data_IF_899025440992
#
_entry.id   IF_899025440992
#
_cell.length_a   1.000
_cell.length_b   1.000
_cell.length_c   1.000
_cell.angle_alpha   90.00
_cell.angle_beta   90.00
_cell.angle_gamma   90.00
#
_symmetry.space_group_name_H-M   'P 1'
#
loop_
_entity.id
_entity.type
_entity.pdbx_description
1 polymer ?
#
# COMPACT_ATOMS: atom_id res chain seq x y z
N UNK A 1 57.33 -8.27 -20.84
CA UNK A 1 56.00 -6.44 -20.56
C UNK A 1 54.65 -6.57 -20.56
N UNK A 2 54.43 -7.63 -21.50
CA UNK A 2 52.88 -8.20 -21.19
C UNK A 2 52.23 -8.29 -20.07
N UNK A 3 53.16 -9.80 -19.34
CA UNK A 3 52.50 -9.77 -17.51
C UNK A 3 52.46 -8.83 -17.45
N UNK A 4 53.47 -7.73 -17.00
CA UNK A 4 53.52 -6.82 -16.53
C UNK A 4 51.63 -5.87 -16.84
N UNK A 5 51.74 -5.49 -18.12
CA UNK A 5 50.42 -4.77 -18.05
C UNK A 5 49.13 -5.81 -17.88
N UNK A 6 48.88 -6.69 -18.05
CA UNK A 6 48.43 -7.86 -17.46
C UNK A 6 47.83 -7.94 -15.93
N UNK A 7 48.56 -7.71 -15.04
CA UNK A 7 48.86 -7.17 -13.84
C UNK A 7 48.27 -6.18 -13.52
N UNK A 8 48.75 -5.32 -14.31
CA UNK A 8 48.44 -3.68 -13.61
C UNK A 8 46.49 -3.47 -14.22
N UNK A 9 45.98 -4.04 -15.23
CA UNK A 9 44.80 -4.03 -15.77
C UNK A 9 43.87 -4.90 -14.72
N UNK A 10 43.79 -6.25 -14.13
CA UNK A 10 43.63 -7.19 -13.46
C UNK A 10 43.39 -6.18 -11.84
N UNK A 11 44.80 -5.24 -11.66
CA UNK A 11 44.53 -4.28 -9.99
C UNK A 11 43.40 -3.73 -10.43
N UNK A 12 43.63 -3.15 -11.71
CA UNK A 12 42.20 -1.55 -11.97
C UNK A 12 41.63 -2.01 -11.83
N UNK A 13 40.86 -3.24 -12.53
CA UNK A 13 39.73 -4.14 -12.59
C UNK A 13 39.11 -4.26 -11.19
N UNK A 14 40.17 -4.88 -10.69
CA UNK A 14 39.70 -5.41 -9.03
C UNK A 14 39.58 -3.93 -8.23
N UNK A 15 40.21 -3.01 -8.38
CA UNK A 15 39.50 -1.96 -7.73
C UNK A 15 38.39 -1.11 -8.24
N UNK A 16 38.26 -1.54 -9.54
CA UNK A 16 36.63 -0.99 -9.66
C UNK A 16 35.71 -1.95 -9.33
N UNK A 17 35.90 -3.38 -8.90
CA UNK A 17 34.98 -4.07 -8.25
C UNK A 17 35.03 -3.87 -6.79
N UNK A 18 35.86 -3.32 -6.33
CA UNK A 18 35.71 -3.01 -4.95
C UNK A 18 34.62 -1.94 -4.67
N UNK A 19 34.88 -0.85 -5.59
CA UNK A 19 34.21 0.32 -5.48
C UNK A 19 32.58 0.02 -6.14
N UNK A 20 32.53 -0.78 -7.27
CA UNK A 20 31.24 -0.95 -7.47
C UNK A 20 30.41 -2.00 -6.38
N UNK A 21 31.17 -2.47 -5.38
CA UNK A 21 30.70 -3.14 -4.51
C UNK A 21 30.27 -2.74 -3.33
N UNK A 22 30.82 -1.26 -3.00
CA UNK A 22 30.23 -0.51 -1.85
C UNK A 22 29.45 0.77 -2.50
N UNK A 23 29.18 0.80 -3.65
CA UNK A 23 28.48 1.66 -4.22
C UNK A 23 26.59 1.02 -3.62
N UNK A 24 26.75 -0.31 -4.58
CA UNK A 24 25.84 -1.24 -4.45
C UNK A 24 25.21 -1.43 -3.18
N UNK A 25 26.31 -2.20 -2.28
CA UNK A 25 25.82 -2.07 -0.84
C UNK A 25 25.22 -0.95 0.05
N UNK A 26 25.29 0.37 -0.46
CA UNK A 26 24.98 1.47 -0.02
C UNK A 26 23.78 1.70 -0.59
N UNK A 27 23.27 1.67 -1.79
CA UNK A 27 21.90 1.03 -3.23
C UNK A 27 20.99 0.41 -2.13
N UNK A 28 21.59 -0.85 -1.84
CA UNK A 28 21.16 -1.87 -1.57
C UNK A 28 20.31 -1.54 -0.22
N UNK A 29 21.02 -0.59 0.98
CA UNK A 29 21.04 -0.07 2.32
C UNK A 29 19.92 1.00 2.27
N UNK A 30 19.71 1.60 1.04
CA UNK A 30 18.66 2.76 0.97
C UNK A 30 17.45 2.12 1.28
N UNK A 31 17.39 0.97 -0.38
CA UNK A 31 16.69 0.11 -1.03
C UNK A 31 15.79 -0.56 0.12
N UNK A 32 15.95 -1.04 1.18
CA UNK A 32 15.73 -1.75 1.97
C UNK A 32 15.27 -0.46 3.08
N UNK A 33 15.40 0.39 3.32
CA UNK A 33 14.91 1.72 3.94
C UNK A 33 13.53 2.28 3.53
N UNK A 34 13.66 2.35 2.13
CA UNK A 34 12.52 2.91 1.09
C UNK A 34 11.61 1.66 1.27
N UNK A 35 11.47 0.38 0.92
CA UNK A 35 10.87 -0.72 0.89
C UNK A 35 10.69 -0.53 2.87
N UNK A 36 11.26 -0.49 3.57
CA UNK A 36 10.54 -0.42 5.72
C UNK A 36 9.48 0.65 5.34
N UNK A 37 9.77 1.57 4.77
CA UNK A 37 8.54 3.52 4.72
C UNK A 37 7.52 3.30 3.89
N UNK A 38 8.09 2.62 2.67
CA UNK A 38 6.61 1.96 1.82
C UNK A 38 5.80 1.40 2.13
N UNK A 39 6.42 0.16 3.67
CA UNK A 39 5.25 -1.25 4.28
C UNK A 39 4.70 -0.35 5.37
N UNK A 40 5.56 0.78 5.55
CA UNK A 40 4.43 1.49 6.91
C UNK A 40 3.67 2.32 6.59
N UNK A 41 3.46 3.33 5.08
CA UNK A 41 2.90 3.78 4.36
C UNK A 41 1.41 2.84 3.93
N UNK A 42 1.95 1.75 3.47
CA UNK A 42 0.66 0.81 2.99
C UNK A 42 -0.40 0.04 4.48
N UNK A 43 0.41 -0.17 5.61
CA UNK A 43 0.12 -0.53 7.02
C UNK A 43 -1.00 0.74 7.74
N UNK A 44 -0.65 2.06 7.33
CA UNK A 44 -1.14 3.20 7.41
C UNK A 44 -2.66 3.72 6.66
N UNK A 45 -1.97 3.43 5.32
CA UNK A 45 -3.75 3.54 4.20
C UNK A 45 -4.39 2.36 4.54
N UNK A 46 -4.00 0.71 5.42
CA UNK A 46 -4.68 -0.21 5.31
C UNK A 46 -5.90 -0.07 6.90
N UNK A 47 -5.55 0.57 7.75
CA UNK A 47 -5.84 1.20 8.60
C UNK A 47 -6.84 2.09 8.76
N UNK A 48 -6.72 3.07 7.78
CA UNK A 48 -7.32 4.29 7.25
C UNK A 48 -8.68 3.75 6.37
N UNK A 49 -8.20 2.64 5.67
CA UNK A 49 -9.38 2.15 4.74
C UNK A 49 -10.67 1.28 5.56
N UNK A 50 -9.97 0.45 6.61
CA UNK A 50 -10.87 -0.18 7.78
C UNK A 50 -11.44 1.19 8.41
N UNK A 51 -11.03 2.08 8.78
CA UNK A 51 -11.94 3.29 9.11
C UNK A 51 -13.01 4.02 8.37
N UNK A 52 -12.69 3.78 6.91
CA UNK A 52 -13.67 4.60 6.06
C UNK A 52 -14.56 3.19 6.01
N UNK A 53 -14.19 1.74 5.80
CA UNK A 53 -15.20 0.82 5.98
C UNK A 53 -16.19 0.89 7.47
N UNK A 54 -15.52 1.34 8.24
CA UNK A 54 -16.31 1.65 9.36
C UNK A 54 -17.52 2.26 9.66
N UNK A 55 -17.24 3.78 9.43
CA UNK A 55 -18.00 4.80 9.04
C UNK A 55 -18.55 4.98 7.91
N UNK A 56 -18.56 4.04 7.06
CA UNK A 56 -19.40 4.01 5.43
C UNK A 56 -20.30 2.92 6.39
N UNK A 57 -20.14 2.27 7.22
CA UNK A 57 -21.23 0.65 7.49
C UNK A 57 -22.52 1.66 9.15
N UNK A 58 -21.94 2.64 9.04
CA UNK A 58 -23.01 3.57 10.20
C UNK A 58 -23.70 4.59 9.59
N UNK A 59 -23.11 4.88 7.67
CA UNK A 59 -24.01 5.59 6.82
C UNK A 59 -25.14 4.87 5.94
N UNK A 60 -25.02 3.45 6.32
CA UNK A 60 -25.53 2.34 5.34
C UNK A 60 -26.67 2.26 6.81
N UNK A 61 -26.60 2.41 8.10
CA UNK A 61 -27.62 2.07 9.01
C UNK A 61 -28.18 3.37 9.04
N UNK A 62 -27.57 4.69 8.97
CA UNK A 62 -28.55 5.57 9.30
C UNK A 62 -29.57 6.06 7.67
N UNK A 63 -28.89 5.44 6.55
CA UNK A 63 -29.90 5.27 5.14
C UNK A 63 -31.55 4.20 5.39
N UNK A 64 -31.16 3.38 5.95
CA UNK A 64 -31.56 2.51 6.61
C UNK A 64 -33.30 2.91 7.17
N UNK A 65 -31.93 3.66 8.55
CA UNK A 65 -33.30 3.79 9.38
C UNK A 65 -34.42 5.09 8.97
N UNK A 66 -33.34 6.04 7.89
CA UNK A 66 -34.16 7.47 6.78
C UNK A 66 -34.89 6.61 5.93
N UNK A 67 -34.95 5.91 5.12
CA UNK A 67 -36.07 5.08 4.27
C UNK A 67 -37.32 4.32 5.41
N UNK A 68 -36.92 3.91 6.48
CA UNK A 68 -38.26 3.68 7.91
C UNK A 68 -39.27 4.30 7.83
N UNK A 69 -38.52 5.63 8.58
CA UNK A 69 -39.27 6.39 9.05
C UNK A 69 -39.64 7.38 7.83
N UNK A 70 -39.36 7.40 6.67
CA UNK A 70 -40.19 8.22 5.31
C UNK A 70 -41.07 7.07 4.72
N UNK A 71 -41.11 5.80 5.16
CA UNK A 71 -41.85 4.84 4.95
C UNK A 71 -43.16 5.00 5.86
N UNK A 72 -42.85 4.83 7.12
CA UNK A 72 -43.65 5.27 8.19
C UNK A 72 -44.78 6.87 8.19
N UNK A 73 -43.81 7.90 7.61
CA UNK A 73 -44.47 9.22 6.99
C UNK A 73 -45.56 9.00 6.32
N UNK A 74 -45.13 7.94 5.24
CA UNK A 74 -45.85 7.70 4.25
C UNK A 74 -47.50 7.38 4.12
N UNK A 75 -46.94 6.57 5.58
CA UNK A 75 -47.93 5.41 5.98
C UNK A 75 -49.08 6.27 6.69
N UNK A 76 -48.69 7.42 7.43
CA UNK A 76 -49.29 8.29 7.91
C UNK A 76 -50.15 9.26 7.41
N UNK A 77 -49.08 10.01 6.54
CA UNK A 77 -49.83 10.71 4.85
C UNK A 77 -51.00 10.27 4.54
N UNK A 78 -51.07 8.85 3.89
CA UNK A 78 -52.01 8.04 3.71
C UNK A 78 -53.40 7.96 4.47
N UNK A 79 -53.15 7.85 5.71
CA UNK A 79 -54.27 7.83 6.63
C UNK A 79 -54.79 9.20 7.06
N UNK A 80 -54.54 9.94 6.84
CA UNK A 80 -54.64 11.60 6.82
C UNK A 80 -55.52 12.12 5.59
N UNK A 81 -55.84 11.28 4.54
CA UNK A 81 -56.54 11.61 3.63
C UNK A 81 -55.74 12.91 2.64
N UNK A 82 -57.07 13.74 2.40
CA UNK A 82 -56.60 14.66 1.15
C UNK A 82 -55.64 15.41 2.39
N UNK A 83 -55.51 15.86 3.79
CA UNK A 83 -54.34 16.94 4.21
C UNK A 83 -52.90 16.17 4.55
N UNK A 84 -52.79 15.04 4.02
CA UNK A 84 -51.83 14.37 3.77
C UNK A 84 -51.05 14.20 2.76
N UNK A 85 -51.41 14.69 1.72
CA UNK A 85 -51.01 14.42 0.04
C UNK A 85 -49.79 15.15 -0.09
N UNK A 86 -49.71 16.67 0.51
CA UNK A 86 -48.42 17.42 0.44
C UNK A 86 -46.66 16.25 1.12
N UNK A 87 -47.57 15.97 2.16
CA UNK A 87 -46.53 15.10 3.32
C UNK A 87 -46.29 14.06 2.86
N UNK A 88 -47.01 13.02 1.99
CA UNK A 88 -47.08 11.81 1.41
C UNK A 88 -45.57 12.05 0.19
N UNK A 89 -45.84 13.27 -0.47
CA UNK A 89 -44.87 13.46 -2.15
C UNK A 89 -43.41 13.55 -1.39
N UNK A 90 -43.40 14.57 -0.20
CA UNK A 90 -41.60 14.92 0.99
C UNK A 90 -41.29 13.26 0.97
N UNK A 91 -42.38 12.46 2.06
CA UNK A 91 -42.00 11.35 2.42
C UNK A 91 -41.67 10.19 0.93
N UNK A 92 -42.04 9.98 0.18
CA UNK A 92 -41.31 8.97 -1.47
C UNK A 92 -40.24 9.73 -1.43
N UNK A 93 -39.78 11.15 -1.56
CA UNK A 93 -38.78 12.09 -2.17
C UNK A 93 -37.50 11.65 -1.26
N UNK A 94 -37.79 11.62 0.53
CA UNK A 94 -37.01 11.33 1.12
C UNK A 94 -36.58 9.59 1.35
N UNK A 95 -37.84 8.86 0.97
CA UNK A 95 -37.45 7.10 0.52
C UNK A 95 -36.17 7.15 -0.24
N UNK A 96 -36.76 8.22 -1.33
CA UNK A 96 -35.73 7.93 -2.40
C UNK A 96 -34.39 8.28 -2.44
N UNK A 97 -34.17 9.16 -1.51
CA UNK A 97 -33.16 9.82 -1.23
C UNK A 97 -32.08 8.62 -0.32
N UNK A 98 -33.31 7.84 0.41
CA UNK A 98 -32.20 7.03 1.94
C UNK A 98 -31.93 5.92 0.87
N UNK A 99 -32.72 5.44 -0.30
CA UNK A 99 -32.34 3.84 -1.10
C UNK A 99 -31.17 4.68 -1.88
N UNK A 100 -31.03 5.43 -2.33
CA UNK A 100 -29.67 6.23 -3.04
C UNK A 100 -28.52 6.15 -2.26
N UNK A 101 -28.60 6.56 -1.24
CA UNK A 101 -27.78 6.65 -0.26
C UNK A 101 -26.90 5.57 0.64
N UNK A 102 -28.22 4.42 0.73
CA UNK A 102 -27.66 3.28 1.04
C UNK A 102 -26.75 2.33 0.03
N UNK A 103 -27.38 2.44 -1.70
CA UNK A 103 -26.44 1.95 -2.67
C UNK A 103 -24.95 2.12 -2.19
N UNK A 104 -25.35 4.03 -2.45
CA UNK A 104 -23.82 4.50 -2.58
C UNK A 104 -22.89 3.68 -1.06
N UNK A 105 -23.22 4.00 -0.14
CA UNK A 105 -22.71 3.48 1.20
C UNK A 105 -22.43 1.76 1.11
N UNK A 106 -22.80 0.92 0.06
CA UNK A 106 -22.68 -0.04 -0.09
C UNK A 106 -21.50 -0.52 -1.13
N UNK A 107 -21.68 0.44 -1.88
CA UNK A 107 -20.66 0.49 -3.03
C UNK A 107 -19.07 0.78 -2.38
N UNK A 108 -18.93 2.02 -1.78
CA UNK A 108 -18.20 2.69 -1.00
C UNK A 108 -17.08 1.36 0.00
N UNK A 109 -18.10 0.83 0.69
CA UNK A 109 -17.90 -0.40 1.36
C UNK A 109 -17.27 -1.74 0.72
N UNK A 110 -17.50 -1.98 -0.25
CA UNK A 110 -16.93 -2.50 -1.20
C UNK A 110 -15.60 -2.40 -1.56
N UNK A 111 -15.48 -1.07 -1.98
CA UNK A 111 -14.63 -0.64 -2.51
C UNK A 111 -13.03 -0.06 -1.42
N UNK A 112 -13.61 0.24 -0.37
CA UNK A 112 -12.68 0.13 0.61
C UNK A 112 -12.11 -1.29 1.02
N UNK A 113 -13.39 -2.61 1.46
CA UNK A 113 -12.60 -3.70 1.26
C UNK A 113 -11.73 -4.09 -0.02
N UNK A 114 -11.92 -4.03 -0.66
CA UNK A 114 -11.21 -4.61 -1.89
C UNK A 114 -9.87 -3.80 -1.75
N UNK A 115 -9.91 -2.39 -1.36
CA UNK A 115 -8.56 -1.88 -1.22
C UNK A 115 -7.75 -2.24 0.17
N UNK A 116 -8.26 -2.90 0.83
CA UNK A 116 -7.60 -3.27 2.36
C UNK A 116 -7.51 -4.34 1.90
N UNK A 117 -7.64 -5.51 0.94
CA UNK A 117 -6.87 -6.61 0.17
C UNK A 117 -6.11 -6.28 -0.79
N UNK A 118 -5.76 -5.15 -1.59
CA UNK A 118 -4.76 -4.78 -2.37
C UNK A 118 -3.86 -4.23 -1.51
N UNK A 119 -3.99 -3.45 -0.48
CA UNK A 119 -2.96 -3.00 0.38
C UNK A 119 -2.14 -3.78 1.52
N UNK A 120 -2.84 -4.71 1.81
CA UNK A 120 -2.19 -6.04 2.66
C UNK A 120 -1.43 -6.80 1.88
N UNK A 121 -1.52 -7.42 0.10
CA UNK A 121 -0.91 -7.64 -0.71
C UNK A 121 0.50 -6.97 -0.66
N UNK A 122 -0.11 -5.46 -0.78
CA UNK A 122 0.96 -4.78 -1.62
C UNK A 122 2.34 -4.80 0.21
N UNK A 123 2.03 -4.82 1.46
CA UNK A 123 2.78 -4.93 2.42
C UNK A 123 3.69 -5.93 2.33
N UNK A 124 2.67 -7.14 2.54
CA UNK A 124 3.33 -8.56 2.50
C UNK A 124 4.23 -8.88 1.25
N UNK A 125 4.38 -7.86 -0.10
CA UNK A 125 5.69 -7.91 -0.89
C UNK A 125 6.97 -7.23 -0.68
N UNK A 126 6.39 -6.10 0.45
CA UNK A 126 7.29 -4.98 0.51
C UNK A 126 7.84 -5.66 1.88
N UNK A 127 7.60 -6.19 2.95
CA UNK A 127 7.97 -7.42 4.17
C UNK A 127 8.80 -8.43 3.64
N UNK A 128 8.57 -9.00 2.34
CA UNK A 128 9.51 -10.21 1.67
C UNK A 128 10.55 -9.83 0.58
N UNK A 129 10.55 -8.02 0.48
CA UNK A 129 11.79 -7.67 -0.13
C UNK A 129 12.84 -7.17 0.79
N UNK A 130 12.52 -7.03 1.70
CA UNK A 130 13.11 -6.25 2.93
C UNK A 130 14.68 -7.13 3.32
N UNK A 131 14.28 -8.21 3.25
CA UNK A 131 14.96 -9.91 3.50
C UNK A 131 15.96 -10.21 2.62
N UNK A 132 15.68 -9.90 1.17
CA UNK A 132 15.93 -10.29 -0.34
C UNK A 132 17.22 -9.10 -0.40
N UNK A 133 16.73 -7.65 0.09
CA UNK A 133 17.68 -6.60 -0.50
C UNK A 133 18.77 -6.56 1.05
N UNK A 134 18.86 -7.49 2.04
CA UNK A 134 19.33 -7.35 2.58
C UNK A 134 20.95 -8.27 2.88
N UNK A 135 19.77 -9.60 1.68
CA UNK A 135 20.83 -10.61 1.78
C UNK A 135 21.91 -10.00 0.14
N UNK A 136 20.91 -9.18 -0.34
CA UNK A 136 21.69 -8.57 -1.58
C UNK A 136 22.95 -7.83 -1.04
N UNK A 137 23.11 -6.78 0.07
CA UNK A 137 24.01 -6.15 0.51
C UNK A 137 24.67 -7.23 1.68
N UNK A 138 24.73 -8.20 1.98
CA UNK A 138 25.54 -8.90 2.36
C UNK A 138 26.72 -9.79 1.33
N UNK A 139 25.49 -10.40 0.23
CA UNK A 139 26.46 -10.71 -0.67
C UNK A 139 27.51 -10.51 -1.62
N UNK A 140 26.88 -8.83 -1.08
CA UNK A 140 27.95 -7.67 -2.19
C UNK A 140 29.11 -7.08 -1.02
N UNK A 141 28.90 -7.60 0.05
CA UNK A 141 30.08 -6.93 1.29
C UNK A 141 31.27 -8.34 1.05
N UNK A 142 30.68 -9.92 1.02
CA UNK A 142 31.70 -10.55 0.78
C UNK A 142 32.52 -10.19 -0.84
N UNK A 143 32.10 -9.90 -2.15
CA UNK A 143 32.56 -9.74 -3.15
C UNK A 143 33.42 -8.61 -2.99
N UNK A 144 32.95 -7.41 -2.23
CA UNK A 144 34.32 -6.49 -1.77
C UNK A 144 35.27 -6.99 -1.02
N UNK A 145 35.07 -7.51 -0.08
CA UNK A 145 36.17 -8.87 0.70
C UNK A 145 37.12 -9.52 0.20
N UNK A 146 36.47 -10.01 -0.66
CA UNK A 146 37.11 -11.42 -1.90
C UNK A 146 37.78 -9.91 -2.94
N UNK A 147 37.64 -9.39 -3.08
CA UNK A 147 38.21 -8.33 -4.03
C UNK A 147 39.45 -7.76 -3.59
N UNK A 148 39.56 -7.14 -1.92
CA UNK A 148 40.31 -6.83 -1.31
C UNK A 148 41.59 -7.86 -1.35
N UNK A 149 41.02 -8.72 -0.98
CA UNK A 149 42.25 -10.27 -0.87
C UNK A 149 42.76 -10.30 -2.15
N UNK A 150 41.80 -10.24 -3.16
CA UNK A 150 42.70 -10.28 -4.43
C UNK A 150 43.40 -9.03 -4.46
N UNK A 151 43.07 -8.03 -4.65
CA UNK A 151 44.08 -6.39 -4.02
C UNK A 151 45.56 -7.13 -3.84
N UNK A 152 45.36 -7.84 -2.48
CA UNK A 152 46.49 -8.38 -1.90
C UNK A 152 47.20 -9.30 -2.49
N UNK A 153 46.66 -10.17 -3.02
CA UNK A 153 47.59 -11.25 -4.03
C UNK A 153 48.24 -10.61 -5.07
N UNK A 154 47.58 -9.77 -6.08
CA UNK A 154 48.18 -9.51 -7.41
C UNK A 154 49.14 -8.88 -6.98
N UNK A 155 49.56 -7.90 -5.43
CA UNK A 155 50.78 -6.91 -5.23
C UNK A 155 51.93 -7.79 -4.43
N UNK A 156 51.68 -9.18 -4.80
CA UNK A 156 52.71 -10.08 -3.84
C UNK A 156 53.32 -11.00 -5.07
N UNK A 157 52.52 -10.65 -6.29
CA UNK A 157 53.31 -11.38 -7.65
C UNK A 157 54.45 -10.47 -8.81
#
# INVERSE_FOLDING_TARGET
EETSASMEQMSASIAQNTENAKVTDGMAGKAAREASEGGQAVRDTVSAMKTIADKISIVDDIAYQTNLLALNAAIEAARAGEHGKGFAVVAAEVRKLAERSQVAAQEISEVAKSSVSLAERAGTLLDQMVPSITKTSDLVQEIAAASEEQTTGVSQI
#
